data_IF_376052989189
#
_entry.id   IF_376052989189
#
_cell.length_a   1.000
_cell.length_b   1.000
_cell.length_c   1.000
_cell.angle_alpha   90.00
_cell.angle_beta   90.00
_cell.angle_gamma   90.00
#
_symmetry.space_group_name_H-M   'P 1'
#
loop_
_entity.id
_entity.type
_entity.pdbx_description
1 polymer ?
#
# COMPACT_ATOMS: atom_id res chain seq x y z
N UNK A 1 -71.18 -12.35 -55.37
CA UNK A 1 -70.68 -13.86 -55.99
C UNK A 1 -69.59 -12.87 -56.80
N UNK A 2 -68.58 -13.65 -56.10
CA UNK A 2 -67.06 -13.73 -56.79
C UNK A 2 -66.33 -12.51 -57.07
N UNK A 3 -65.03 -12.06 -57.39
CA UNK A 3 -63.99 -13.10 -56.68
C UNK A 3 -62.61 -12.18 -55.89
N UNK A 4 -61.72 -12.78 -55.11
CA UNK A 4 -60.69 -12.47 -55.20
C UNK A 4 -59.76 -12.19 -56.50
N UNK A 5 -58.82 -11.48 -56.48
CA UNK A 5 -57.27 -11.46 -57.13
C UNK A 5 -55.91 -10.67 -56.67
N UNK A 6 -55.04 -11.39 -56.44
CA UNK A 6 -53.80 -11.17 -55.59
C UNK A 6 -52.76 -10.00 -56.58
N UNK A 7 -51.95 -9.33 -55.66
CA UNK A 7 -50.56 -9.81 -56.16
C UNK A 7 -50.25 -8.26 -56.81
N UNK A 8 -49.65 -7.17 -56.09
CA UNK A 8 -48.81 -6.61 -56.25
C UNK A 8 -47.69 -5.81 -55.39
N UNK A 9 -46.70 -6.52 -54.55
CA UNK A 9 -45.99 -5.67 -53.81
C UNK A 9 -44.45 -4.66 -54.81
N UNK A 10 -44.35 -3.68 -54.28
CA UNK A 10 -43.22 -2.96 -54.77
C UNK A 10 -42.71 -2.07 -53.08
N UNK A 11 -41.25 -2.73 -52.80
CA UNK A 11 -40.39 -2.44 -51.91
C UNK A 11 -39.74 -0.96 -52.68
N UNK A 12 -39.06 -0.09 -51.75
CA UNK A 12 -39.01 0.26 -50.48
C UNK A 12 -38.40 1.33 -50.34
N UNK A 13 -37.93 2.07 -49.06
CA UNK A 13 -38.04 3.28 -48.50
C UNK A 13 -37.03 4.17 -49.32
N UNK A 14 -36.90 5.55 -49.05
CA UNK A 14 -35.78 6.33 -48.73
C UNK A 14 -35.62 6.88 -47.36
N UNK A 15 -35.10 6.14 -46.16
CA UNK A 15 -34.85 6.50 -45.35
C UNK A 15 -33.35 7.57 -45.28
N UNK A 16 -34.12 8.46 -44.02
CA UNK A 16 -32.72 9.42 -43.35
C UNK A 16 -31.46 10.04 -44.76
N UNK A 17 -31.92 11.24 -44.36
CA UNK A 17 -30.84 12.56 -44.49
C UNK A 17 -29.09 11.75 -44.16
N UNK A 18 -28.53 11.03 -45.20
CA UNK A 18 -27.05 10.88 -44.36
C UNK A 18 -26.11 12.02 -44.79
N UNK A 19 -25.51 13.22 -43.98
CA UNK A 19 -25.03 13.97 -44.17
C UNK A 19 -23.78 13.44 -44.05
N UNK A 20 -22.78 12.85 -44.73
CA UNK A 20 -21.71 11.73 -45.05
C UNK A 20 -20.65 13.58 -44.42
N UNK A 21 -20.15 13.64 -42.96
CA UNK A 21 -19.09 13.99 -42.70
C UNK A 21 -17.84 13.44 -43.28
N UNK A 22 -16.43 13.88 -44.03
CA UNK A 22 -15.62 13.36 -43.96
C UNK A 22 -14.70 12.76 -42.85
N UNK A 23 -14.39 12.07 -42.24
CA UNK A 23 -13.97 11.21 -40.82
C UNK A 23 -11.93 11.98 -41.72
N UNK A 24 -11.79 12.79 -41.55
CA UNK A 24 -10.37 13.21 -40.88
C UNK A 24 -9.44 12.61 -40.19
N UNK A 25 -8.90 11.34 -40.67
CA UNK A 25 -7.93 10.64 -39.68
C UNK A 25 -6.80 11.46 -39.40
N UNK A 26 -7.51 11.84 -37.95
CA UNK A 26 -5.99 12.38 -37.03
C UNK A 26 -5.22 11.32 -36.97
N UNK A 27 -3.85 11.00 -37.05
CA UNK A 27 -3.09 10.12 -36.39
C UNK A 27 -2.86 9.99 -35.01
N UNK A 28 -3.57 9.09 -34.32
CA UNK A 28 -3.82 9.14 -32.84
C UNK A 28 -2.40 8.98 -32.50
N UNK A 29 -2.47 10.14 -31.69
CA UNK A 29 -0.94 10.61 -31.11
C UNK A 29 -0.65 9.55 -30.15
N UNK A 30 0.45 8.98 -30.05
CA UNK A 30 1.02 7.40 -29.88
C UNK A 30 0.96 7.92 -28.64
N UNK A 31 0.11 7.58 -27.55
CA UNK A 31 -0.02 7.99 -25.83
C UNK A 31 1.21 7.31 -25.51
N UNK A 32 2.67 7.27 -25.34
CA UNK A 32 3.44 6.80 -24.30
C UNK A 32 2.25 5.83 -23.44
N UNK A 33 2.34 4.78 -23.63
CA UNK A 33 1.69 4.04 -22.62
C UNK A 33 2.77 4.22 -21.39
N UNK A 34 2.43 5.10 -20.34
CA UNK A 34 2.98 5.14 -19.13
C UNK A 34 2.52 3.72 -18.64
N UNK A 35 3.36 2.81 -18.81
CA UNK A 35 2.87 1.53 -17.93
C UNK A 35 2.60 2.07 -17.05
N UNK A 36 1.09 1.68 -16.13
CA UNK A 36 1.36 2.05 -14.53
C UNK A 36 2.41 1.46 -13.85
N UNK A 37 3.32 1.95 -13.68
CA UNK A 37 4.10 2.37 -12.98
C UNK A 37 3.76 1.55 -11.21
N UNK A 38 2.34 1.92 -11.23
CA UNK A 38 1.26 1.72 -10.18
C UNK A 38 1.88 0.61 -9.33
N UNK A 39 2.14 -0.60 -10.19
CA UNK A 39 2.26 -1.84 -9.69
C UNK A 39 4.04 -2.56 -9.31
N UNK A 40 4.26 -1.06 -9.18
CA UNK A 40 5.90 -1.50 -7.99
C UNK A 40 4.96 -1.54 -6.76
N UNK A 41 4.18 -2.41 -6.03
CA UNK A 41 4.46 -2.73 -4.94
C UNK A 41 5.88 -2.73 -4.18
N UNK A 42 6.38 -1.99 -3.91
CA UNK A 42 8.05 -1.24 -3.08
C UNK A 42 7.48 -1.86 -1.85
N UNK A 43 8.31 -2.92 -1.35
CA UNK A 43 7.81 -3.48 -0.05
C UNK A 43 7.84 -2.12 0.77
N UNK A 44 6.51 -2.13 1.53
CA UNK A 44 6.16 -0.95 2.22
C UNK A 44 6.42 -1.59 3.80
N UNK A 45 6.90 -0.27 4.11
CA UNK A 45 7.08 -0.48 5.58
C UNK A 45 5.83 -0.72 6.12
N UNK A 46 5.68 -1.77 6.94
CA UNK A 46 4.47 -2.55 7.55
C UNK A 46 3.91 -1.76 8.98
N UNK A 47 4.98 -1.79 10.00
CA UNK A 47 4.77 -0.81 10.93
C UNK A 47 6.11 0.12 11.58
N UNK A 48 5.79 0.94 11.79
CA UNK A 48 7.02 2.48 12.16
C UNK A 48 6.82 2.84 13.52
N UNK A 49 7.35 2.53 14.45
CA UNK A 49 7.19 3.28 15.65
C UNK A 49 8.98 4.67 15.89
N UNK A 50 8.38 5.56 15.85
CA UNK A 50 9.61 6.50 16.23
C UNK A 50 10.43 7.21 17.24
N UNK A 51 9.60 6.88 18.40
CA UNK A 51 9.72 6.75 19.50
C UNK A 51 9.88 8.45 19.77
N UNK A 52 9.63 9.36 19.44
CA UNK A 52 9.23 10.73 19.77
C UNK A 52 8.50 11.11 20.77
N UNK A 53 8.31 10.70 21.33
CA UNK A 53 7.58 10.85 23.01
C UNK A 53 6.07 10.37 22.85
N UNK A 54 6.28 9.41 21.38
CA UNK A 54 4.86 8.48 21.36
C UNK A 54 5.35 6.83 21.31
N UNK A 55 4.11 6.29 21.83
CA UNK A 55 4.30 5.01 20.86
C UNK A 55 3.32 4.06 20.14
N UNK A 56 2.54 5.09 19.61
CA UNK A 56 2.06 4.79 18.19
C UNK A 56 2.77 4.92 17.20
N UNK A 57 2.26 3.60 16.36
CA UNK A 57 3.24 3.08 15.12
C UNK A 57 2.20 4.32 13.83
N UNK A 58 3.44 4.65 13.00
CA UNK A 58 3.12 6.32 12.36
C UNK A 58 2.26 5.79 10.93
N UNK A 59 2.93 4.23 10.70
CA UNK A 59 2.31 3.52 9.17
C UNK A 59 1.11 2.94 9.41
N UNK A 60 0.91 1.64 10.28
CA UNK A 60 0.42 0.98 10.86
C UNK A 60 -0.92 1.18 11.48
N UNK A 61 -0.98 0.35 12.09
CA UNK A 61 -2.18 0.33 13.70
C UNK A 61 -1.71 -0.44 14.93
N UNK A 62 -0.78 -0.89 14.89
CA UNK A 62 0.16 -1.44 15.90
C UNK A 62 0.85 -0.82 16.96
N UNK A 63 0.24 0.55 17.06
CA UNK A 63 -0.10 1.26 18.24
C UNK A 63 0.83 0.24 19.67
N UNK A 64 1.68 0.67 20.04
CA UNK A 64 2.66 -0.16 21.22
C UNK A 64 2.26 0.61 22.68
N UNK A 65 2.92 -0.06 23.40
CA UNK A 65 2.91 0.45 24.95
C UNK A 65 4.78 0.02 25.60
N UNK A 66 4.85 0.69 26.47
CA UNK A 66 6.59 0.70 27.12
C UNK A 66 5.85 0.35 28.61
N UNK A 67 6.52 -0.64 29.26
CA UNK A 67 6.58 -1.68 30.27
C UNK A 67 7.46 -1.59 31.47
N UNK A 68 7.53 -1.75 32.61
CA UNK A 68 8.49 -2.27 33.78
C UNK A 68 9.14 -0.81 34.02
N UNK A 69 9.27 0.32 33.51
CA UNK A 69 10.39 1.39 33.52
C UNK A 69 10.99 2.14 32.01
N UNK A 70 10.80 1.39 31.14
CA UNK A 70 10.86 1.77 29.88
C UNK A 70 11.10 3.46 29.15
N UNK A 71 11.58 4.43 29.06
CA UNK A 71 11.08 5.61 29.13
C UNK A 71 12.07 6.36 27.55
N UNK A 72 11.84 7.44 27.63
CA UNK A 72 12.10 8.41 26.33
C UNK A 72 13.77 8.61 27.01
N UNK A 73 14.64 8.77 25.85
CA UNK A 73 15.53 9.49 26.23
C UNK A 73 16.14 10.40 24.69
N UNK A 74 16.99 10.66 24.69
CA UNK A 74 18.03 11.72 23.51
C UNK A 74 18.04 10.33 22.37
N UNK A 75 17.92 10.09 21.13
CA UNK A 75 17.98 9.30 20.06
C UNK A 75 18.96 9.61 19.29
N UNK A 76 19.55 8.79 18.34
CA UNK A 76 19.70 9.15 17.11
C UNK A 76 19.24 10.10 16.00
N UNK A 77 18.01 10.27 16.17
CA UNK A 77 17.30 11.09 15.59
C UNK A 77 16.54 11.23 16.34
N UNK A 78 16.13 12.87 16.72
CA UNK A 78 15.31 13.21 18.18
C UNK A 78 15.17 11.83 19.19
N UNK A 79 14.36 11.42 19.92
CA UNK A 79 14.15 10.76 20.80
C UNK A 79 13.87 9.29 19.87
N UNK A 80 14.66 8.26 21.42
CA UNK A 80 14.09 7.27 21.31
C UNK A 80 13.90 6.28 22.74
N UNK A 81 13.50 4.99 22.39
CA UNK A 81 13.12 3.94 23.85
C UNK A 81 14.42 3.84 24.12
N UNK A 82 14.08 3.83 25.42
CA UNK A 82 15.39 4.04 26.29
C UNK A 82 15.14 2.71 27.58
N UNK A 83 15.88 1.84 27.66
CA UNK A 83 16.26 0.30 28.10
C UNK A 83 16.66 0.02 29.24
N UNK A 84 16.77 -0.27 30.58
CA UNK A 84 18.37 -0.07 31.79
C UNK A 84 18.14 -1.38 31.92
N UNK A 85 18.44 -2.74 31.08
CA UNK A 85 18.66 -3.75 30.91
C UNK A 85 18.49 -4.57 32.08
N UNK A 86 17.16 -4.19 32.58
CA UNK A 86 16.73 -5.13 33.87
C UNK A 86 15.50 -5.93 33.48
N UNK A 87 14.55 -5.33 33.36
CA UNK A 87 13.59 -6.24 32.81
C UNK A 87 12.39 -5.24 31.85
N UNK A 88 13.30 -4.10 31.05
CA UNK A 88 12.78 -3.07 30.21
C UNK A 88 11.67 -3.70 28.99
N UNK A 89 10.31 -3.42 28.38
CA UNK A 89 10.43 -3.50 27.31
C UNK A 89 9.11 -2.92 26.43
N UNK A 90 9.28 -2.27 25.00
CA UNK A 90 8.15 -1.81 24.43
C UNK A 90 7.47 -3.09 23.67
N UNK A 91 6.28 -3.06 23.74
CA UNK A 91 5.41 -4.04 23.55
C UNK A 91 4.10 -3.62 22.46
N UNK A 92 3.62 -4.47 21.43
CA UNK A 92 2.36 -4.26 20.53
C UNK A 92 1.97 -5.05 20.12
N UNK A 93 0.84 -5.28 19.21
CA UNK A 93 0.17 -6.12 18.74
C UNK A 93 0.57 -6.77 17.67
N UNK A 94 0.94 -7.76 17.46
CA UNK A 94 1.33 -8.57 15.95
C UNK A 94 0.75 -8.85 14.95
N UNK A 95 -0.77 -8.26 14.72
CA UNK A 95 -1.86 -8.14 13.82
C UNK A 95 -1.26 -7.87 12.14
N UNK A 96 -1.41 -8.02 11.97
CA UNK A 96 -1.04 -7.92 10.33
C UNK A 96 0.45 -7.83 10.36
N UNK A 97 1.29 -7.91 11.38
CA UNK A 97 3.28 -8.50 10.81
C UNK A 97 3.66 -9.62 10.91
N UNK A 98 4.57 -9.19 9.92
CA UNK A 98 5.06 -10.92 9.65
C UNK A 98 5.61 -11.03 11.08
N UNK A 99 5.00 -12.35 11.46
CA UNK A 99 5.21 -13.34 12.21
C UNK A 99 5.80 -14.21 12.81
N UNK A 100 6.38 -14.66 13.46
CA UNK A 100 6.65 -16.06 13.36
C UNK A 100 8.06 -16.81 12.62
N UNK A 101 7.33 -17.60 11.28
CA UNK A 101 8.24 -18.22 9.98
C UNK A 101 8.04 -17.02 9.22
N UNK A 102 7.55 -15.86 9.04
CA UNK A 102 7.33 -14.70 7.73
C UNK A 102 8.07 -14.54 7.73
N UNK A 103 9.21 -14.26 6.36
CA UNK A 103 10.23 -13.66 5.70
C UNK A 103 9.36 -11.87 6.38
N UNK A 104 10.70 -11.31 6.85
CA UNK A 104 10.67 -10.39 7.31
C UNK A 104 11.99 -9.18 7.09
N UNK A 105 12.02 -7.55 7.50
CA UNK A 105 13.03 -6.87 7.39
C UNK A 105 12.96 -6.02 8.32
N UNK A 106 13.59 -6.06 9.13
CA UNK A 106 14.08 -4.92 10.42
C UNK A 106 14.70 -3.94 10.58
N UNK A 107 14.49 -2.71 11.00
CA UNK A 107 15.31 -1.44 10.72
C UNK A 107 15.51 -0.64 11.90
N UNK A 108 16.64 -0.33 12.58
CA UNK A 108 16.60 0.36 13.44
C UNK A 108 18.34 1.31 13.83
N UNK A 109 18.18 2.19 14.78
CA UNK A 109 19.50 2.83 15.22
C UNK A 109 19.33 1.92 16.55
N UNK A 110 20.28 1.09 17.03
CA UNK A 110 20.92 1.22 18.61
C UNK A 110 21.89 2.02 19.13
N UNK A 111 21.50 1.90 20.19
CA UNK A 111 23.05 2.13 20.80
C UNK A 111 23.23 1.54 22.36
N UNK A 112 23.79 0.97 22.65
CA UNK A 112 24.35 -0.47 23.52
C UNK A 112 25.42 -0.01 24.45
N UNK A 113 24.68 0.50 25.85
CA UNK A 113 25.69 1.14 26.72
C UNK A 113 25.91 0.50 27.51
N UNK A 114 25.85 -1.07 27.59
CA UNK A 114 26.58 -2.32 27.92
C UNK A 114 26.51 -3.17 27.33
N UNK A 115 27.41 -4.23 26.91
CA UNK A 115 26.94 -5.38 26.29
C UNK A 115 27.58 -6.33 27.97
N UNK A 116 26.33 -7.11 27.94
CA UNK A 116 26.29 -7.89 29.24
C UNK A 116 26.46 -9.61 29.05
N UNK A 117 26.63 -9.24 27.57
CA UNK A 117 26.60 -10.91 27.11
C UNK A 117 27.80 -10.84 26.12
N UNK A 118 28.45 -11.66 25.24
CA UNK A 118 29.55 -12.32 24.40
C UNK A 118 28.21 -11.85 22.79
N UNK A 119 27.18 -12.28 22.84
CA UNK A 119 26.26 -12.36 21.63
C UNK A 119 24.81 -11.92 22.44
N UNK A 120 24.39 -10.91 21.52
CA UNK A 120 22.75 -10.37 21.60
C UNK A 120 21.60 -10.53 20.08
N UNK A 121 20.55 -11.06 20.14
CA UNK A 121 20.00 -11.59 19.48
C UNK A 121 18.25 -10.51 19.23
N UNK A 122 18.44 -10.31 17.75
CA UNK A 122 17.02 -9.37 17.86
C UNK A 122 16.19 -10.28 17.17
N UNK A 123 15.05 -11.41 17.70
CA UNK A 123 14.18 -12.53 17.20
C UNK A 123 13.15 -11.85 17.47
N UNK A 124 11.91 -11.88 16.45
CA UNK A 124 10.46 -11.96 16.49
C UNK A 124 9.98 -13.12 15.86
#
# INVERSE_FOLDING_TARGET
MRNLFSGWLPQPSPAANRRRAARKHRPARRLLRLEPLEDRALMAVVSWWTADNITADSVGTNDGSLARGAAYAAGQVNQAFSFDGIDDSFQAPTGGLPSGSADRTVELWARIDQQVAEEAFFAG
#
